data_IF_046115740636
#
_entry.id   IF_046115740636
#
_cell.length_a   1.000
_cell.length_b   1.000
_cell.length_c   1.000
_cell.angle_alpha   90.00
_cell.angle_beta   90.00
_cell.angle_gamma   90.00
#
_symmetry.space_group_name_H-M   'P 1'
#
loop_
_entity.id
_entity.type
_entity.pdbx_description
1 polymer ?
#
# COMPACT_ATOMS: atom_id res chain seq x y z
N UNK A 1 -81.07 -8.11 -5.16
CA UNK A 1 -79.94 -9.49 -4.45
C UNK A 1 -78.59 -8.80 -4.97
N UNK A 2 -78.28 -7.46 -4.72
CA UNK A 2 -76.56 -6.55 -4.78
C UNK A 2 -76.01 -7.75 -4.38
N UNK A 3 -75.01 -8.34 -5.35
CA UNK A 3 -73.31 -9.00 -4.76
C UNK A 3 -72.40 -8.49 -4.36
N UNK A 4 -72.26 -7.90 -3.37
CA UNK A 4 -70.46 -7.20 -3.30
C UNK A 4 -70.03 -7.95 -3.85
N UNK A 5 -68.51 -7.40 -4.81
CA UNK A 5 -67.40 -8.17 -5.29
C UNK A 5 -66.72 -8.27 -4.19
N UNK A 6 -66.47 -9.60 -3.45
CA UNK A 6 -65.17 -9.57 -2.10
C UNK A 6 -64.10 -9.72 -2.94
N UNK A 7 -63.44 -8.87 -2.42
CA UNK A 7 -62.15 -8.71 -2.44
C UNK A 7 -60.77 -10.13 -2.14
N UNK A 8 -60.62 -10.02 -4.09
CA UNK A 8 -59.73 -11.29 -4.25
C UNK A 8 -58.34 -10.94 -3.81
N UNK A 9 -57.23 -11.38 -2.71
CA UNK A 9 -55.95 -10.71 -2.41
C UNK A 9 -55.23 -11.28 -3.33
N UNK A 10 -54.90 -9.76 -4.45
CA UNK A 10 -53.98 -10.36 -5.31
C UNK A 10 -52.51 -11.02 -5.02
N UNK A 11 -52.53 -11.59 -5.54
CA UNK A 11 -50.98 -12.53 -4.79
C UNK A 11 -49.90 -11.39 -4.89
N UNK A 12 -49.95 -9.94 -5.88
CA UNK A 12 -48.94 -9.14 -6.00
C UNK A 12 -48.96 -8.05 -4.06
N UNK A 13 -49.47 -8.17 -3.47
CA UNK A 13 -49.44 -7.42 -2.17
C UNK A 13 -48.97 -8.88 -1.13
N UNK A 14 -49.38 -10.62 -1.50
CA UNK A 14 -48.56 -10.66 -0.91
C UNK A 14 -46.74 -11.20 -1.03
N UNK A 15 -46.68 -11.02 -2.02
CA UNK A 15 -44.93 -10.72 -2.71
C UNK A 15 -44.59 -9.42 -1.88
N UNK A 16 -45.42 -7.94 -1.88
CA UNK A 16 -44.68 -6.67 -1.19
C UNK A 16 -44.45 -7.22 0.08
N UNK A 17 -45.57 -7.87 0.53
CA UNK A 17 -45.60 -8.30 2.11
C UNK A 17 -44.08 -8.87 2.40
N UNK A 18 -43.99 -10.25 1.82
CA UNK A 18 -42.64 -10.60 1.73
C UNK A 18 -41.40 -10.17 1.66
N UNK A 19 -41.48 -9.54 0.84
CA UNK A 19 -40.34 -8.52 0.46
C UNK A 19 -39.86 -7.28 1.58
N UNK A 20 -40.89 -6.49 2.03
CA UNK A 20 -41.19 -5.99 3.00
C UNK A 20 -40.20 -6.27 4.03
N UNK A 21 -40.58 -7.67 4.61
CA UNK A 21 -40.01 -8.29 6.05
C UNK A 21 -38.84 -8.79 6.08
N UNK A 22 -38.58 -9.43 4.39
CA UNK A 22 -37.12 -9.05 3.70
C UNK A 22 -36.24 -8.91 4.32
N UNK A 23 -36.75 -7.26 3.98
CA UNK A 23 -35.41 -6.01 3.85
C UNK A 23 -35.39 -5.64 5.22
N UNK A 24 -36.72 -5.46 5.93
CA UNK A 24 -36.84 -5.52 7.27
C UNK A 24 -35.63 -6.11 8.37
N UNK A 25 -35.97 -7.50 7.92
CA UNK A 25 -34.68 -8.57 8.48
C UNK A 25 -33.49 -8.46 8.42
N UNK A 26 -33.32 -8.16 6.90
CA UNK A 26 -31.66 -7.67 6.74
C UNK A 26 -31.13 -6.12 7.14
N UNK A 27 -32.18 -5.61 7.34
CA UNK A 27 -31.72 -4.12 7.58
C UNK A 27 -31.47 -4.51 9.11
N UNK A 28 -32.34 -5.21 10.25
CA UNK A 28 -31.84 -5.56 11.58
C UNK A 28 -31.00 -6.06 11.58
N UNK A 29 -30.28 -6.97 10.72
CA UNK A 29 -29.25 -7.62 10.83
C UNK A 29 -27.95 -6.44 10.25
N UNK A 30 -27.87 -6.02 9.76
CA UNK A 30 -27.05 -5.06 9.15
C UNK A 30 -26.87 -3.96 10.65
N UNK A 31 -27.68 -3.77 10.79
CA UNK A 31 -27.36 -2.53 12.04
C UNK A 31 -26.63 -3.28 13.46
N UNK A 32 -27.38 -4.77 13.86
CA UNK A 32 -26.86 -5.45 15.13
C UNK A 32 -24.85 -5.65 14.60
N UNK A 33 -24.95 -5.81 13.31
CA UNK A 33 -23.16 -6.27 12.82
C UNK A 33 -22.56 -4.78 12.65
N UNK A 34 -22.97 -3.72 12.51
CA UNK A 34 -22.12 -2.18 12.77
C UNK A 34 -22.62 -2.01 13.68
N UNK A 35 -23.09 -2.16 15.51
CA UNK A 35 -23.19 -2.29 16.38
C UNK A 35 -21.93 -2.93 17.05
N UNK A 36 -22.26 -4.24 16.47
CA UNK A 36 -21.02 -5.60 17.04
C UNK A 36 -19.78 -4.50 16.60
N UNK A 37 -19.50 -4.03 15.01
CA UNK A 37 -18.54 -3.60 15.37
C UNK A 37 -17.57 -2.68 15.70
N UNK A 38 -18.72 -1.87 16.66
CA UNK A 38 -18.36 -0.82 17.36
C UNK A 38 -18.60 0.89 16.14
N UNK A 39 -18.67 0.62 15.17
CA UNK A 39 -18.99 1.21 13.71
C UNK A 39 -20.62 2.09 14.11
N UNK A 40 -21.47 2.10 14.65
CA UNK A 40 -22.84 2.34 14.98
C UNK A 40 -22.54 3.29 15.96
N UNK A 41 -22.20 4.29 16.17
CA UNK A 41 -22.72 5.79 17.28
C UNK A 41 -23.99 5.43 17.50
N UNK A 42 -24.00 4.68 18.55
CA UNK A 42 -25.54 4.32 19.05
C UNK A 42 -26.46 5.92 19.39
N UNK A 43 -27.79 6.03 18.82
CA UNK A 43 -28.39 7.23 18.61
C UNK A 43 -28.49 7.95 19.77
N UNK A 44 -28.06 7.84 21.24
CA UNK A 44 -28.07 8.44 22.64
C UNK A 44 -26.43 8.96 22.90
N UNK A 45 -25.73 9.24 21.57
CA UNK A 45 -24.21 9.17 22.31
C UNK A 45 -24.16 10.73 21.93
N UNK A 46 -24.69 11.92 22.14
CA UNK A 46 -24.43 13.02 22.26
C UNK A 46 -23.20 13.18 22.75
N UNK A 47 -22.77 13.44 23.53
CA UNK A 47 -21.03 13.44 24.55
C UNK A 47 -19.97 12.59 23.37
N UNK A 48 -20.24 11.95 22.34
CA UNK A 48 -19.93 11.94 20.63
C UNK A 48 -19.47 12.38 19.72
N UNK A 49 -20.88 13.14 19.87
CA UNK A 49 -20.84 13.91 18.53
C UNK A 49 -20.07 15.56 19.41
N UNK A 50 -20.65 15.87 20.65
CA UNK A 50 -19.94 16.67 20.94
C UNK A 50 -18.09 16.87 21.70
N UNK A 51 -18.08 15.51 21.57
CA UNK A 51 -16.27 15.07 21.70
C UNK A 51 -16.21 15.19 20.48
N UNK A 52 -16.52 14.76 19.30
CA UNK A 52 -16.16 15.68 18.03
C UNK A 52 -16.20 16.93 17.69
N UNK A 53 -17.39 17.70 17.88
CA UNK A 53 -17.64 18.96 17.82
C UNK A 53 -16.39 19.45 18.39
N UNK A 54 -16.56 19.82 19.66
CA UNK A 54 -15.62 20.17 20.48
C UNK A 54 -13.78 20.00 19.73
N UNK A 55 -13.69 18.89 19.18
CA UNK A 55 -12.37 18.32 18.86
C UNK A 55 -12.31 19.19 17.23
N UNK A 56 -13.21 19.25 16.77
CA UNK A 56 -13.36 20.00 15.23
C UNK A 56 -13.24 21.47 15.61
N UNK A 57 -13.73 22.15 16.76
CA UNK A 57 -14.06 23.37 17.50
C UNK A 57 -12.40 23.83 17.67
N UNK A 58 -11.79 23.12 18.44
CA UNK A 58 -10.37 22.85 18.97
C UNK A 58 -9.06 22.94 17.49
N UNK A 59 -9.87 22.08 16.80
CA UNK A 59 -9.20 22.20 15.24
C UNK A 59 -8.84 23.41 14.49
N UNK A 60 -10.22 24.15 14.63
CA UNK A 60 -10.24 25.25 13.84
C UNK A 60 -10.06 26.47 14.32
N UNK A 61 -10.06 27.00 15.89
CA UNK A 61 -8.73 27.44 16.67
C UNK A 61 -7.44 27.29 16.44
N UNK A 62 -6.79 26.14 15.74
CA UNK A 62 -5.43 26.13 15.45
C UNK A 62 -4.44 27.32 14.74
N UNK A 63 -3.13 28.05 14.66
CA UNK A 63 -2.94 28.68 14.07
C UNK A 63 -2.56 27.62 12.34
N UNK A 64 -2.89 29.05 11.39
CA UNK A 64 -2.67 28.13 10.43
C UNK A 64 -1.44 27.04 9.82
N UNK A 65 -0.34 27.92 10.25
CA UNK A 65 0.75 27.03 10.17
C UNK A 65 0.39 25.70 10.66
N UNK A 66 -0.36 25.35 11.78
CA UNK A 66 -0.11 24.05 12.79
C UNK A 66 -1.36 23.11 11.64
N UNK A 67 -2.27 23.92 11.04
CA UNK A 67 -3.30 23.24 10.50
C UNK A 67 -2.64 22.36 9.10
N UNK A 68 -1.60 23.49 8.62
CA UNK A 68 -0.77 23.09 7.20
C UNK A 68 -0.38 21.81 7.24
N UNK A 69 0.90 21.47 8.67
CA UNK A 69 1.43 20.31 9.30
C UNK A 69 1.01 19.52 8.82
N UNK A 70 -0.36 19.58 10.34
CA UNK A 70 -1.20 18.47 10.25
C UNK A 70 -2.21 17.63 9.09
N UNK A 71 -2.36 18.47 7.91
CA UNK A 71 -2.94 18.05 6.66
C UNK A 71 -1.80 17.31 5.95
N UNK A 72 -0.43 18.27 6.04
CA UNK A 72 1.29 17.62 5.18
C UNK A 72 1.56 15.98 5.81
N UNK A 73 1.18 16.08 6.76
CA UNK A 73 1.21 14.65 7.72
C UNK A 73 -0.12 13.44 7.46
N UNK A 74 -0.65 14.19 7.35
CA UNK A 74 -1.94 13.31 7.13
C UNK A 74 -1.85 13.13 5.76
N UNK A 75 -2.07 13.93 4.74
CA UNK A 75 -2.01 13.72 3.02
C UNK A 75 -0.52 12.55 2.91
N UNK A 76 0.71 13.27 3.27
CA UNK A 76 2.12 12.71 2.36
C UNK A 76 2.42 11.36 3.87
N UNK A 77 2.44 11.09 4.51
CA UNK A 77 2.41 10.40 5.37
C UNK A 77 1.68 9.31 5.90
N UNK A 78 0.78 9.60 5.74
CA UNK A 78 -0.72 8.68 5.71
C UNK A 78 -1.14 8.42 7.01
N UNK A 79 -0.79 8.91 8.18
CA UNK A 79 -1.08 9.04 9.58
C UNK A 79 -2.14 9.58 9.87
N UNK A 80 -3.09 8.69 11.04
CA UNK A 80 -4.32 8.92 11.31
C UNK A 80 -4.42 10.60 11.84
N UNK A 81 -5.42 11.17 11.99
CA UNK A 81 -5.53 12.88 12.29
C UNK A 81 -5.10 12.85 13.13
N UNK A 82 -5.23 11.91 14.21
CA UNK A 82 -5.20 11.98 15.97
C UNK A 82 -3.66 11.52 16.15
N UNK A 83 -2.77 11.37 15.70
CA UNK A 83 -1.51 11.31 15.44
C UNK A 83 -0.38 12.22 14.73
N UNK A 84 -1.45 12.28 13.87
CA UNK A 84 -0.97 13.79 12.81
C UNK A 84 -0.59 15.00 13.58
N UNK A 85 -1.98 14.98 14.23
CA UNK A 85 -2.30 15.95 15.68
C UNK A 85 -0.96 16.15 16.90
N UNK A 86 -0.81 15.41 17.24
CA UNK A 86 0.25 14.51 18.22
C UNK A 86 1.45 14.87 17.81
N UNK A 87 1.86 14.69 16.59
CA UNK A 87 3.21 14.99 16.01
C UNK A 87 2.93 16.20 15.85
N UNK A 88 2.66 16.96 15.34
CA UNK A 88 2.36 18.42 14.86
C UNK A 88 2.17 19.26 16.28
N UNK A 89 2.17 18.61 17.47
CA UNK A 89 1.90 19.39 18.75
C UNK A 89 3.59 19.38 18.92
N UNK A 90 4.37 18.28 18.88
CA UNK A 90 5.22 17.64 19.59
C UNK A 90 6.73 18.65 18.87
N UNK A 91 6.16 19.04 17.25
CA UNK A 91 7.00 19.47 16.51
C UNK A 91 6.85 20.95 16.75
N UNK A 92 5.61 21.78 17.48
CA UNK A 92 5.45 22.77 17.81
C UNK A 92 6.38 23.01 19.33
N UNK A 93 5.67 22.37 19.95
CA UNK A 93 6.69 22.37 21.53
C UNK A 93 8.15 22.56 21.38
N UNK A 94 8.88 21.49 19.88
CA UNK A 94 10.09 21.97 19.57
C UNK A 94 10.64 23.16 19.19
N UNK A 95 9.92 23.54 18.95
CA UNK A 95 10.30 24.95 17.90
C UNK A 95 10.58 24.94 16.69
N UNK A 96 9.79 23.81 15.90
CA UNK A 96 10.13 23.07 14.65
C UNK A 96 8.84 23.96 13.32
N UNK A 97 8.14 24.13 13.92
CA UNK A 97 6.83 25.17 13.60
C UNK A 97 6.68 26.40 14.36
N UNK A 98 7.27 27.42 13.45
CA UNK A 98 7.10 28.93 14.22
C UNK A 98 5.74 29.28 13.66
N UNK A 99 5.26 29.99 14.95
CA UNK A 99 3.80 30.55 14.44
C UNK A 99 3.70 31.49 13.79
N UNK A 100 4.84 32.39 13.64
CA UNK A 100 4.28 34.02 12.80
C UNK A 100 5.43 34.17 11.87
N UNK A 101 5.66 32.84 11.11
CA UNK A 101 6.07 32.99 9.59
C UNK A 101 4.77 33.22 8.92
N UNK A 102 4.59 34.71 8.59
CA UNK A 102 3.55 35.24 7.08
C UNK A 102 4.24 34.01 6.16
N UNK A 103 3.35 33.58 5.74
CA UNK A 103 2.98 32.47 4.53
C UNK A 103 3.83 33.62 3.19
N UNK A 104 5.23 33.74 2.93
CA UNK A 104 6.17 34.07 2.18
C UNK A 104 5.56 33.94 0.92
N UNK A 105 4.84 34.95 -0.23
CA UNK A 105 4.24 34.70 -1.32
C UNK A 105 5.26 33.59 -2.07
N UNK A 106 5.50 32.60 -2.55
CA UNK A 106 5.94 31.84 -3.47
C UNK A 106 6.10 32.71 -4.92
N UNK A 107 7.23 33.76 -4.80
CA UNK A 107 7.51 34.12 -5.61
C UNK A 107 7.94 32.78 -6.47
N UNK A 108 7.27 32.99 -7.96
CA UNK A 108 7.89 32.00 -8.88
C UNK A 108 9.33 32.70 -9.41
N UNK A 109 10.15 31.59 -8.85
CA UNK A 109 11.70 31.96 -8.78
C UNK A 109 11.42 31.73 -10.34
N UNK A 110 11.71 32.73 -11.14
CA UNK A 110 12.34 33.39 -12.32
C UNK A 110 13.54 32.54 -12.70
N UNK A 111 13.91 31.28 -13.47
CA UNK A 111 14.92 30.85 -13.50
C UNK A 111 15.63 31.66 -14.28
N UNK A 112 16.69 32.93 -14.05
CA UNK A 112 17.70 33.35 -14.64
C UNK A 112 19.18 32.73 -15.13
N UNK A 113 18.81 32.56 -16.49
CA UNK A 113 19.89 31.97 -17.71
C UNK A 113 20.87 32.12 -17.38
N UNK A 114 22.04 31.20 -16.42
CA UNK A 114 23.18 31.66 -16.49
C UNK A 114 23.91 31.39 -17.58
N UNK A 115 24.28 32.43 -18.13
CA UNK A 115 25.29 32.42 -19.23
C UNK A 115 26.42 34.20 -19.35
N UNK A 116 27.25 33.71 -18.74
CA UNK A 116 28.51 34.79 -18.57
C UNK A 116 29.26 34.58 -17.18
N UNK A 117 29.80 33.30 -16.99
CA UNK A 117 30.92 33.37 -16.27
C UNK A 117 32.58 33.26 -16.70
N UNK A 118 33.04 34.60 -16.73
CA UNK A 118 34.64 34.54 -17.41
C UNK A 118 35.44 33.49 -16.41
N UNK A 119 36.45 32.91 -17.06
CA UNK A 119 37.74 31.93 -16.80
C UNK A 119 38.50 32.65 -15.33
N UNK A 120 38.06 32.02 -14.47
CA UNK A 120 39.13 32.46 -13.16
C UNK A 120 40.53 31.74 -13.40
N UNK A 121 41.28 32.12 -13.42
CA UNK A 121 42.58 31.62 -13.40
C UNK A 121 42.93 30.84 -12.42
N UNK A 122 43.60 29.51 -12.76
CA UNK A 122 43.74 28.58 -11.95
C UNK A 122 45.24 28.69 -11.71
N UNK A 123 44.72 28.70 -10.07
CA UNK A 123 46.38 28.92 -9.11
C UNK A 123 46.46 27.70 -8.37
N UNK A 124 47.34 26.79 -8.16
CA UNK A 124 47.66 25.56 -7.89
C UNK A 124 47.63 25.44 -6.23
N UNK A 125 47.16 24.44 -5.84
CA UNK A 125 46.51 24.09 -4.62
C UNK A 125 47.64 23.21 -4.10
N UNK A 126 48.78 23.82 -3.35
CA UNK A 126 49.55 22.96 -2.20
C UNK A 126 49.02 21.40 -1.26
N UNK A 127 49.69 20.49 -1.17
CA UNK A 127 50.07 19.63 -0.59
C UNK A 127 49.40 19.56 0.68
N UNK A 128 48.58 18.75 1.19
CA UNK A 128 48.16 18.32 1.82
C UNK A 128 48.42 17.08 2.37
N UNK A 129 48.74 17.25 3.72
CA UNK A 129 49.71 15.72 4.52
C UNK A 129 48.74 14.96 5.00
N UNK A 130 48.72 13.47 4.53
CA UNK A 130 47.79 12.67 4.93
C UNK A 130 47.26 12.24 6.07
N UNK A 131 46.09 12.00 6.83
CA UNK A 131 46.06 11.64 8.23
C UNK A 131 46.58 10.15 8.34
N UNK A 132 46.68 10.09 9.69
CA UNK A 132 47.48 7.86 9.70
C UNK A 132 46.13 7.08 9.85
N UNK A 133 46.23 5.85 9.33
CA UNK A 133 45.72 4.73 9.11
C UNK A 133 45.93 4.04 10.40
N UNK A 134 44.24 3.90 10.48
CA UNK A 134 43.95 2.98 11.69
C UNK A 134 43.88 1.61 11.88
N UNK A 135 44.96 0.87 11.91
CA UNK A 135 44.35 -0.88 12.01
C UNK A 135 43.60 -0.76 13.11
N UNK A 136 42.47 -1.52 12.86
CA UNK A 136 41.64 -2.54 13.89
C UNK A 136 41.56 -3.79 13.67
N UNK A 137 42.31 -4.04 14.55
CA UNK A 137 42.18 -5.65 14.90
C UNK A 137 40.92 -6.10 15.38
N UNK A 138 40.82 -7.23 14.90
CA UNK A 138 40.10 -8.48 16.17
C UNK A 138 38.88 -8.24 16.49
N UNK A 139 37.67 -8.61 15.40
CA UNK A 139 36.36 -9.41 16.31
C UNK A 139 36.58 -10.75 16.74
N UNK A 140 36.48 -11.05 17.98
CA UNK A 140 35.75 -12.12 18.15
C UNK A 140 34.71 -12.79 17.93
N UNK A 141 34.55 -14.06 17.32
CA UNK A 141 33.43 -14.32 17.37
C UNK A 141 32.83 -15.19 18.69
N UNK A 142 31.82 -15.22 19.40
CA UNK A 142 31.56 -15.90 19.97
C UNK A 142 30.70 -16.75 19.52
N UNK A 143 30.69 -18.03 20.12
CA UNK A 143 29.36 -19.22 19.50
C UNK A 143 28.11 -19.37 20.47
N UNK A 144 27.25 -18.53 20.14
CA UNK A 144 25.76 -18.71 20.38
C UNK A 144 25.28 -20.29 20.27
N UNK A 145 25.14 -21.12 21.13
CA UNK A 145 24.52 -22.31 21.45
C UNK A 145 23.10 -22.06 21.37
N UNK A 146 22.49 -22.63 20.61
CA UNK A 146 21.21 -23.10 20.59
C UNK A 146 20.80 -24.43 20.90
N UNK A 147 20.34 -24.27 22.13
CA UNK A 147 19.19 -25.03 22.46
C UNK A 147 18.05 -24.61 22.43
N UNK A 148 16.87 -25.25 22.34
CA UNK A 148 16.21 -26.28 22.41
C UNK A 148 14.94 -26.59 21.47
N UNK A 149 14.91 -27.92 21.09
CA UNK A 149 13.84 -28.47 20.63
C UNK A 149 12.86 -28.48 20.99
N UNK A 150 12.08 -27.93 20.62
CA UNK A 150 10.38 -27.60 20.62
C UNK A 150 9.53 -28.88 20.20
N UNK A 151 9.21 -29.85 21.12
CA UNK A 151 8.66 -30.98 20.65
C UNK A 151 7.17 -30.58 19.76
N UNK A 152 6.67 -31.40 18.64
CA UNK A 152 5.51 -31.18 18.14
C UNK A 152 3.97 -31.59 18.87
N UNK A 153 3.12 -30.44 19.14
CA UNK A 153 1.87 -30.97 19.89
C UNK A 153 1.16 -31.02 18.59
N UNK A 154 0.56 -32.08 18.52
CA UNK A 154 -0.61 -32.57 17.64
C UNK A 154 -2.13 -32.15 17.88
N UNK A 155 -2.35 -31.65 16.96
CA UNK A 155 -3.71 -31.07 17.41
C UNK A 155 -5.10 -31.64 16.83
N UNK A 156 -5.78 -31.76 18.04
CA UNK A 156 -7.05 -32.36 18.09
C UNK A 156 -7.84 -32.56 16.75
N UNK A 157 -8.46 -33.20 16.31
CA UNK A 157 -9.66 -32.84 15.01
C UNK A 157 -11.01 -32.41 15.25
N UNK A 158 -11.31 -31.33 14.30
CA UNK A 158 -12.67 -30.22 14.61
C UNK A 158 -13.66 -30.63 14.01
N UNK A 159 -14.73 -31.16 14.52
CA UNK A 159 -16.09 -31.04 13.82
C UNK A 159 -16.25 -30.67 12.58
N UNK A 160 -16.71 -31.00 11.17
CA UNK A 160 -17.38 -30.42 10.24
C UNK A 160 -18.53 -29.59 10.59
N UNK A 161 -18.86 -28.09 10.52
CA UNK A 161 -19.76 -27.48 10.26
C UNK A 161 -19.97 -27.76 8.73
N UNK A 162 -21.31 -27.59 8.65
CA UNK A 162 -21.93 -27.67 7.33
C UNK A 162 -22.17 -26.65 7.07
N UNK A 163 -21.92 -25.63 6.07
CA UNK A 163 -21.88 -24.54 5.10
C UNK A 163 -22.61 -24.69 4.17
N UNK A 164 -24.37 -24.34 4.53
CA UNK A 164 -25.46 -24.49 3.25
C UNK A 164 -25.02 -23.44 2.35
N UNK A 165 -24.62 -23.81 1.30
CA UNK A 165 -24.59 -22.79 0.50
C UNK A 165 -25.85 -22.04 -0.70
N UNK A 166 -26.09 -20.84 -0.01
CA UNK A 166 -27.24 -19.98 -0.52
C UNK A 166 -26.95 -19.86 -2.16
N UNK A 167 -27.29 -19.91 -3.11
CA UNK A 167 -27.10 -19.25 -4.35
C UNK A 167 -28.30 -18.04 -4.76
N UNK A 168 -28.30 -17.15 -4.13
CA UNK A 168 -28.89 -16.07 -4.07
C UNK A 168 -28.29 -14.83 -5.23
N UNK A 169 -28.91 -14.49 -6.48
CA UNK A 169 -28.14 -13.47 -6.96
C UNK A 169 -28.55 -12.26 -6.56
N UNK A 170 -27.65 -11.48 -6.06
CA UNK A 170 -27.78 -10.00 -5.55
C UNK A 170 -28.09 -8.74 -6.76
N UNK A 171 -29.20 -7.78 -6.38
CA UNK A 171 -29.20 -6.89 -7.78
C UNK A 171 -28.43 -6.23 -7.52
N UNK A 172 -27.83 -5.34 -8.34
CA UNK A 172 -26.85 -4.62 -8.88
C UNK A 172 -27.05 -3.02 -8.29
N UNK A 173 -27.16 -1.92 -7.36
CA UNK A 173 -27.28 -0.87 -6.58
C UNK A 173 -26.79 0.36 -7.96
N UNK A 174 -27.85 0.81 -8.30
CA UNK A 174 -27.94 1.92 -9.17
C UNK A 174 -27.21 2.84 -8.64
N UNK A 175 -26.19 3.40 -8.78
CA UNK A 175 -25.85 4.80 -8.24
C UNK A 175 -26.56 6.29 -8.15
N UNK A 176 -26.67 6.87 -7.02
CA UNK A 176 -27.49 7.87 -6.69
C UNK A 176 -27.00 9.01 -7.00
N UNK A 177 -26.34 9.24 -8.65
CA UNK A 177 -26.14 10.48 -8.84
C UNK A 177 -26.72 10.88 -9.86
N UNK A 178 -28.12 11.69 -9.03
CA UNK A 178 -28.57 13.10 -10.22
C UNK A 178 -30.15 13.49 -8.82
N UNK A 179 -29.00 14.26 -8.68
CA UNK A 179 -29.72 15.59 -7.95
C UNK A 179 -28.67 17.18 -8.90
N UNK A 180 -29.62 17.24 -10.16
CA UNK A 180 -30.08 18.66 -9.88
C UNK A 180 -29.22 20.02 -9.34
N UNK A 181 -28.03 20.23 -10.68
CA UNK A 181 -27.86 21.34 -11.01
C UNK A 181 -28.46 21.39 -12.39
N UNK A 182 -29.61 22.17 -12.35
CA UNK A 182 -30.42 23.01 -13.92
C UNK A 182 -29.86 24.10 -13.80
N UNK A 183 -30.12 24.67 -15.04
CA UNK A 183 -29.43 26.28 -15.10
C UNK A 183 -27.94 26.43 -16.10
N UNK A 184 -27.10 25.46 -16.87
CA UNK A 184 -26.45 25.74 -17.87
C UNK A 184 -26.91 25.17 -19.23
N UNK A 185 -27.60 25.51 -20.17
CA UNK A 185 -27.74 25.49 -21.50
C UNK A 185 -26.64 24.87 -21.90
N UNK A 186 -26.83 23.59 -22.62
CA UNK A 186 -25.50 22.89 -22.81
C UNK A 186 -25.37 23.64 -24.87
N UNK A 187 -24.40 24.09 -24.90
CA UNK A 187 -23.67 24.60 -26.48
C UNK A 187 -23.81 23.35 -27.23
N UNK A 188 -25.05 23.39 -28.04
CA UNK A 188 -25.09 22.10 -29.01
C UNK A 188 -23.98 22.11 -30.30
N UNK A 189 -23.05 21.12 -29.93
CA UNK A 189 -22.37 20.16 -30.77
C UNK A 189 -20.68 20.20 -30.03
N UNK A 190 -20.57 20.43 -28.60
CA UNK A 190 -19.15 19.71 -28.12
C UNK A 190 -19.83 18.48 -27.49
N UNK A 191 -18.91 17.29 -27.96
CA UNK A 191 -19.30 15.98 -27.75
C UNK A 191 -18.20 16.35 -26.43
N UNK A 192 -19.00 15.64 -25.41
CA UNK A 192 -18.24 15.59 -23.66
C UNK A 192 -16.98 14.71 -24.39
N UNK A 193 -15.46 15.23 -24.16
CA UNK A 193 -14.33 15.17 -24.06
C UNK A 193 -14.45 13.69 -22.91
N UNK A 194 -14.19 12.78 -23.55
CA UNK A 194 -14.23 11.44 -21.98
C UNK A 194 -13.47 12.17 -21.07
N UNK A 195 -13.57 11.88 -19.65
CA UNK A 195 -12.55 11.99 -18.76
C UNK A 195 -11.45 10.80 -18.98
N UNK A 196 -10.13 11.24 -18.58
CA UNK A 196 -8.84 10.94 -18.58
C UNK A 196 -8.70 9.53 -17.96
N UNK A 197 -9.39 9.68 -16.94
CA UNK A 197 -9.64 8.12 -16.22
C UNK A 197 -10.46 7.00 -17.16
N UNK A 198 -11.39 7.32 -17.64
CA UNK A 198 -12.63 6.59 -18.65
C UNK A 198 -11.24 6.34 -19.79
N UNK A 199 -10.58 7.05 -19.95
CA UNK A 199 -9.50 6.54 -21.71
C UNK A 199 -8.66 5.31 -20.58
N UNK A 200 -7.83 5.79 -19.69
CA UNK A 200 -6.91 4.89 -18.75
C UNK A 200 -7.53 3.57 -18.50
N UNK A 201 -8.81 4.04 -18.14
CA UNK A 201 -9.53 2.22 -17.58
C UNK A 201 -9.96 1.40 -18.92
N UNK A 202 -10.32 2.15 -20.11
CA UNK A 202 -10.39 1.64 -21.52
C UNK A 202 -9.04 0.80 -21.73
N UNK A 203 -7.93 1.31 -21.69
CA UNK A 203 -6.39 0.59 -22.09
C UNK A 203 -6.17 -0.34 -21.26
N UNK A 204 -6.59 -0.29 -19.92
CA UNK A 204 -6.56 -1.33 -18.80
C UNK A 204 -7.08 -2.54 -19.05
N UNK A 205 -8.20 -2.47 -19.57
CA UNK A 205 -9.50 -3.31 -19.95
C UNK A 205 -8.74 -3.82 -20.86
N UNK A 206 -8.04 -3.39 -21.88
CA UNK A 206 -7.54 -3.63 -23.31
C UNK A 206 -6.60 -4.28 -23.12
N UNK A 207 -5.40 -3.86 -22.57
CA UNK A 207 -4.13 -4.56 -22.14
C UNK A 207 -4.27 -5.82 -21.19
N UNK A 208 -5.22 -6.05 -20.14
CA UNK A 208 -5.56 -6.50 -19.22
C UNK A 208 -7.24 -8.15 -19.91
N UNK A 209 -7.42 -7.62 -21.18
CA UNK A 209 -8.47 -8.78 -21.29
C UNK A 209 -7.86 -9.85 -21.27
N UNK A 210 -7.20 -10.65 -21.45
CA UNK A 210 -6.98 -12.14 -21.31
C UNK A 210 -6.76 -12.64 -19.99
N UNK A 211 -6.81 -11.43 -18.65
CA UNK A 211 -5.92 -11.89 -17.30
C UNK A 211 -7.27 -12.09 -17.04
N UNK A 212 -7.21 -13.49 -16.13
CA UNK A 212 -8.06 -14.21 -15.62
C UNK A 212 -8.28 -13.26 -14.13
N UNK A 213 -7.13 -13.28 -13.50
CA UNK A 213 -7.71 -12.77 -12.38
C UNK A 213 -8.26 -10.93 -11.79
N UNK A 214 -8.48 -10.44 -12.76
CA UNK A 214 -8.81 -9.13 -13.06
C UNK A 214 -10.61 -9.29 -12.60
N UNK A 215 -10.95 -8.93 -11.61
CA UNK A 215 -12.49 -9.27 -11.46
C UNK A 215 -13.58 -8.13 -11.85
N UNK A 216 -13.15 -6.81 -11.68
CA UNK A 216 -13.11 -5.40 -11.69
C UNK A 216 -12.49 -4.57 -12.05
N UNK A 217 -13.29 -3.75 -13.08
CA UNK A 217 -12.50 -1.96 -13.46
C UNK A 217 -13.76 -1.17 -13.43
N UNK A 218 -13.49 -0.34 -12.47
CA UNK A 218 -14.11 0.90 -12.10
C UNK A 218 -13.76 2.42 -12.07
N UNK A 219 -14.15 3.35 -12.68
CA UNK A 219 -13.82 4.81 -12.75
C UNK A 219 -14.50 5.39 -12.26
N UNK A 220 -14.11 6.88 -11.67
CA UNK A 220 -14.75 7.86 -11.39
C UNK A 220 -13.89 9.05 -11.84
N UNK A 221 -14.67 10.29 -11.49
CA UNK A 221 -13.79 11.70 -12.24
C UNK A 221 -12.32 11.96 -11.97
N UNK A 222 -12.17 10.95 -10.42
CA UNK A 222 -10.47 11.42 -10.29
C UNK A 222 -9.90 9.97 -10.35
N UNK A 223 -10.29 8.91 -9.98
CA UNK A 223 -9.60 7.85 -10.19
C UNK A 223 -10.38 6.74 -10.93
N UNK A 224 -9.05 5.67 -10.83
CA UNK A 224 -9.40 4.32 -11.51
C UNK A 224 -9.54 2.92 -10.16
N UNK A 225 -10.17 2.26 -9.73
CA UNK A 225 -10.08 1.66 -9.10
C UNK A 225 -10.33 -0.06 -9.36
N UNK A 226 -8.94 -0.97 -9.40
CA UNK A 226 -8.94 -2.10 -9.78
C UNK A 226 -9.19 -3.07 -8.62
N UNK A 227 -10.23 -4.05 -9.19
CA UNK A 227 -10.27 -5.30 -8.25
C UNK A 227 -9.72 -6.51 -8.71
N UNK A 228 -8.50 -7.10 -7.87
CA UNK A 228 -8.29 -8.46 -8.21
C UNK A 228 -8.53 -9.67 -7.80
N UNK A 229 -8.49 -10.91 -8.34
CA UNK A 229 -8.45 -12.04 -6.97
C UNK A 229 -7.30 -12.65 -7.65
N UNK A 230 -5.91 -12.73 -6.88
CA UNK A 230 -4.31 -13.24 -7.43
C UNK A 230 -4.65 -14.63 -7.43
N UNK A 231 -3.88 -15.45 -8.10
CA UNK A 231 -3.74 -16.37 -8.21
C UNK A 231 -2.76 -16.85 -7.41
N UNK A 232 -1.47 -16.21 -7.64
CA UNK A 232 -0.11 -16.03 -6.98
C UNK A 232 0.45 -14.86 -6.99
N UNK A 233 1.77 -14.92 -6.21
CA UNK A 233 2.04 -13.82 -6.30
C UNK A 233 2.65 -13.01 -6.77
N UNK A 234 2.88 -13.49 -8.79
CA UNK A 234 3.32 -13.07 -9.73
C UNK A 234 1.56 -11.75 -10.31
N UNK A 235 0.81 -12.48 -10.00
CA UNK A 235 -0.08 -11.64 -10.10
C UNK A 235 -0.24 -10.68 -9.77
N UNK A 236 -0.20 -10.27 -8.34
CA UNK A 236 0.16 -9.01 -7.25
C UNK A 236 1.15 -8.35 -7.85
N UNK A 237 2.61 -8.58 -8.09
CA UNK A 237 3.84 -8.26 -8.98
C UNK A 237 3.55 -7.14 -10.17
N UNK A 238 2.38 -7.95 -11.09
CA UNK A 238 2.62 -7.54 -12.40
C UNK A 238 1.25 -5.84 -12.04
N UNK A 239 0.29 -6.78 -11.10
CA UNK A 239 -0.70 -5.16 -10.90
C UNK A 239 -0.11 -4.14 -9.84
N UNK A 240 1.00 -4.33 -8.91
CA UNK A 240 1.65 -3.47 -8.24
C UNK A 240 2.35 -2.29 -9.80
N UNK A 241 3.22 -3.41 -10.69
CA UNK A 241 3.62 -2.77 -11.83
C UNK A 241 2.71 -2.23 -12.38
N UNK A 242 1.67 -2.61 -12.84
CA UNK A 242 0.50 -1.49 -13.81
C UNK A 242 0.21 0.10 -13.25
N UNK A 243 0.29 -0.14 -11.93
CA UNK A 243 0.00 0.93 -11.27
C UNK A 243 0.94 1.86 -10.33
N UNK A 244 2.14 1.34 -11.56
CA UNK A 244 3.28 2.79 -11.35
C UNK A 244 4.35 2.12 -10.32
N UNK A 245 3.84 0.53 -9.86
CA UNK A 245 4.85 0.21 -8.62
C UNK A 245 6.17 -0.23 -8.49
N UNK A 246 7.16 -0.01 -9.79
CA UNK A 246 8.43 -0.06 -9.91
C UNK A 246 9.19 0.12 -8.72
N UNK A 247 8.63 1.10 -7.79
CA UNK A 247 8.88 1.57 -6.40
C UNK A 247 8.26 2.04 -5.30
N UNK A 248 8.47 1.58 -4.05
CA UNK A 248 7.99 1.75 -2.72
C UNK A 248 6.26 1.98 -3.45
N UNK A 249 5.42 1.11 -3.65
CA UNK A 249 3.67 1.06 -3.68
C UNK A 249 3.29 0.96 -2.15
N UNK A 250 3.20 2.20 -1.29
CA UNK A 250 2.52 1.95 0.15
C UNK A 250 1.40 0.65 -0.12
N UNK A 251 1.84 -0.55 0.71
CA UNK A 251 0.70 -1.73 0.72
C UNK A 251 0.40 -1.76 2.08
N UNK A 252 -1.02 -2.17 2.22
CA UNK A 252 -2.08 -2.25 3.71
C UNK A 252 -2.63 -3.32 3.19
N UNK A 253 -2.61 -4.12 4.39
CA UNK A 253 -3.84 -5.26 4.34
C UNK A 253 -5.16 -4.75 5.09
N UNK A 254 -6.09 -4.91 4.41
CA UNK A 254 -7.36 -4.80 5.16
C UNK A 254 -8.28 -5.57 5.17
N UNK A 255 -8.57 -6.41 6.54
CA UNK A 255 -9.11 -7.80 6.81
C UNK A 255 -8.24 -8.91 5.88
N UNK A 256 -8.97 -9.53 5.06
CA UNK A 256 -8.67 -10.65 3.51
C UNK A 256 -8.12 -10.07 2.40
N UNK A 257 -7.78 -8.53 2.40
CA UNK A 257 -7.74 -7.95 0.80
C UNK A 257 -6.31 -7.07 1.46
N UNK A 258 -5.19 -6.98 0.24
CA UNK A 258 -4.48 -6.15 0.02
C UNK A 258 -4.43 -4.88 -0.97
N UNK A 259 -4.54 -4.02 -0.30
CA UNK A 259 -4.37 -3.00 -1.05
C UNK A 259 -3.55 -1.61 -1.14
N UNK A 260 -3.32 -1.10 -2.44
CA UNK A 260 -2.43 -0.77 -2.64
C UNK A 260 -2.88 0.96 -3.83
N UNK A 261 -2.16 2.22 -4.20
CA UNK A 261 -2.73 3.24 -4.19
C UNK A 261 -1.13 3.46 -5.37
N UNK A 262 -1.38 3.88 -6.34
CA UNK A 262 -0.32 4.30 -7.13
C UNK A 262 -1.01 5.31 -8.85
N UNK A 263 -0.24 5.22 -9.67
CA UNK A 263 -0.72 6.08 -11.12
C UNK A 263 -0.78 5.04 -12.20
N UNK A 264 -1.47 5.35 -13.10
CA UNK A 264 -1.55 4.67 -14.56
C UNK A 264 -1.68 6.17 -15.48
N UNK A 265 -0.79 6.60 -15.94
CA UNK A 265 -0.93 7.56 -16.86
C UNK A 265 -1.10 9.05 -16.78
N UNK A 266 -0.83 9.11 -15.23
CA UNK A 266 -1.22 10.19 -14.00
C UNK A 266 -2.68 10.46 -13.26
N UNK A 267 -3.45 9.36 -13.81
CA UNK A 267 -4.49 8.80 -12.96
C UNK A 267 -4.25 8.56 -11.24
N UNK A 268 -5.04 8.44 -10.37
CA UNK A 268 -4.76 7.83 -9.64
C UNK A 268 -5.25 6.58 -9.37
N UNK A 269 -4.64 5.68 -9.03
CA UNK A 269 -5.43 3.53 -9.27
C UNK A 269 -5.11 3.22 -7.86
N UNK A 270 -6.47 2.69 -7.62
CA UNK A 270 -6.89 1.79 -6.26
C UNK A 270 -7.07 0.64 -7.05
N UNK A 271 -5.58 -0.23 -6.11
CA UNK A 271 -5.65 -1.88 -6.52
C UNK A 271 -6.05 -2.69 -5.33
N UNK A 272 -6.98 -3.15 -5.49
CA UNK A 272 -7.54 -3.83 -4.23
C UNK A 272 -7.60 -5.61 -4.41
N UNK A 273 -6.54 -5.80 -4.06
CA UNK A 273 -6.64 -7.51 -4.37
C UNK A 273 -6.43 -8.58 -3.26
N UNK A 274 -7.82 -9.36 -3.76
CA UNK A 274 -7.90 -10.47 -2.77
C UNK A 274 -7.10 -11.77 -3.03
N UNK A 275 -6.82 -12.79 -1.58
CA UNK A 275 -6.16 -13.61 -1.95
C UNK A 275 -4.58 -13.64 -1.21
N UNK A 276 -4.13 -12.45 -1.55
CA UNK A 276 -2.97 -11.91 -1.53
C UNK A 276 -2.45 -12.21 0.21
N UNK A 277 -2.85 -11.48 1.02
CA UNK A 277 -2.63 -11.70 1.85
C UNK A 277 -2.20 -12.74 2.41
N UNK A 278 -2.91 -14.46 2.20
CA UNK A 278 -2.85 -15.66 2.75
C UNK A 278 -1.33 -16.18 1.44
N UNK A 279 -1.52 -15.21 0.39
CA UNK A 279 0.07 -15.69 -0.68
C UNK A 279 1.44 -15.40 0.17
N UNK A 280 1.10 -13.90 0.50
CA UNK A 280 2.09 -13.24 1.25
C UNK A 280 2.54 -14.45 2.64
N UNK A 281 1.50 -14.60 3.47
CA UNK A 281 1.40 -15.26 4.57
C UNK A 281 2.36 -16.83 3.87
N UNK A 282 1.97 -17.63 3.05
CA UNK A 282 2.41 -18.70 2.55
C UNK A 282 4.09 -18.49 2.18
N UNK A 283 4.43 -17.83 1.20
CA UNK A 283 5.74 -16.86 0.83
C UNK A 283 6.47 -16.50 2.04
N UNK A 284 6.24 -16.14 3.31
CA UNK A 284 7.14 -15.78 4.39
C UNK A 284 7.14 -17.34 5.37
N UNK A 285 6.34 -17.95 5.38
CA UNK A 285 6.47 -19.68 5.70
C UNK A 285 7.54 -20.27 5.12
N UNK A 286 7.24 -20.32 3.84
CA UNK A 286 8.60 -20.95 3.07
C UNK A 286 9.79 -19.95 2.53
N UNK A 287 9.76 -19.00 2.97
CA UNK A 287 11.13 -18.45 2.82
C UNK A 287 12.05 -18.79 4.20
N UNK A 288 13.54 -19.22 3.66
CA UNK A 288 13.92 -19.78 4.74
C UNK A 288 14.85 -17.84 5.95
N UNK A 289 15.01 -16.87 5.49
CA UNK A 289 15.28 -14.89 5.95
C UNK A 289 14.14 -14.46 5.05
N UNK A 290 13.13 -14.19 5.53
CA UNK A 290 11.76 -13.41 5.29
C UNK A 290 11.94 -12.16 5.26
N UNK A 291 12.10 -11.71 4.50
CA UNK A 291 11.50 -9.83 4.92
C UNK A 291 10.67 -9.27 4.22
N UNK A 292 9.72 -8.47 4.81
CA UNK A 292 8.30 -8.05 3.96
C UNK A 292 8.83 -6.32 3.85
N UNK A 293 8.81 -6.15 2.19
CA UNK A 293 8.89 -4.97 1.75
C UNK A 293 8.12 -4.55 0.68
N UNK A 294 7.22 -3.74 0.90
CA UNK A 294 5.99 -2.76 0.08
C UNK A 294 5.02 -4.03 -0.68
N UNK A 295 4.72 -4.81 0.12
CA UNK A 295 3.68 -5.90 -0.14
C UNK A 295 4.62 -7.10 -1.07
N UNK A 296 5.57 -6.93 -0.56
CA UNK A 296 6.32 -8.59 -1.34
C UNK A 296 7.25 -8.96 -0.15
N UNK A 297 7.88 -10.40 -0.28
CA UNK A 297 8.30 -10.97 0.60
C UNK A 297 9.70 -11.40 0.40
N UNK A 298 10.89 -11.06 0.00
CA UNK A 298 12.40 -10.89 0.12
C UNK A 298 12.55 -12.67 0.84
N UNK A 299 13.33 -13.46 0.02
CA UNK A 299 13.73 -14.49 0.87
C UNK A 299 15.37 -14.20 0.71
N UNK A 300 15.84 -13.54 1.94
CA UNK A 300 16.89 -13.14 2.07
C UNK A 300 18.17 -14.25 2.24
N UNK A 301 17.91 -15.64 2.27
CA UNK A 301 18.70 -17.08 2.17
C UNK A 301 19.29 -16.76 1.34
N UNK A 302 18.87 -16.82 0.08
CA UNK A 302 18.83 -16.80 -1.59
C UNK A 302 19.64 -15.71 -1.51
N UNK A 303 20.46 -15.68 -2.88
CA UNK A 303 20.63 -14.78 -3.79
C UNK A 303 19.24 -13.96 -4.62
N UNK A 304 19.59 -12.78 -4.82
CA UNK A 304 18.37 -11.87 -5.23
C UNK A 304 18.99 -11.48 -6.63
N UNK A 305 17.89 -11.62 -7.97
CA UNK A 305 18.64 -11.19 -8.88
C UNK A 305 17.94 -9.64 -9.72
N UNK A 306 18.30 -8.68 -9.83
CA UNK A 306 17.59 -6.93 -10.20
C UNK A 306 17.16 -7.60 -11.69
N UNK A 307 16.81 -6.40 -12.30
CA UNK A 307 16.13 -5.94 -13.79
C UNK A 307 17.54 -5.64 -14.76
N UNK A 308 18.60 -5.43 -13.89
CA UNK A 308 20.19 -5.60 -15.15
C UNK A 308 21.21 -7.14 -14.54
N UNK A 309 20.60 -8.09 -14.38
CA UNK A 309 21.01 -9.15 -14.38
C UNK A 309 21.88 -9.22 -12.66
N UNK A 310 22.55 -8.27 -12.37
CA UNK A 310 23.62 -8.26 -10.90
C UNK A 310 22.48 -8.61 -9.73
N UNK A 311 23.42 -9.78 -9.39
CA UNK A 311 23.00 -10.58 -8.20
C UNK A 311 23.52 -9.78 -6.52
N UNK A 312 22.44 -10.02 -6.12
CA UNK A 312 22.69 -9.06 -4.45
C UNK A 312 22.39 -10.39 -3.71
N UNK A 313 23.01 -10.22 -2.14
CA UNK A 313 23.40 -11.37 -1.43
C UNK A 313 23.11 -10.78 -0.05
N UNK A 314 22.77 -11.07 0.97
CA UNK A 314 22.42 -10.39 2.60
C UNK A 314 23.62 -11.67 3.12
N UNK A 315 24.02 -10.40 3.88
CA UNK A 315 24.86 -11.36 4.66
C UNK A 315 24.96 -11.12 5.85
N UNK A 316 23.65 -11.32 6.34
CA UNK A 316 23.29 -11.56 7.78
C UNK A 316 23.42 -9.88 8.61
N UNK A 317 23.75 -9.14 7.79
CA UNK A 317 23.54 -7.80 8.21
C UNK A 317 22.41 -6.25 8.35
N UNK A 318 21.98 -5.65 9.11
CA UNK A 318 20.96 -5.40 9.13
C UNK A 318 22.06 -3.71 9.33
N UNK A 319 21.12 -2.54 9.45
CA UNK A 319 20.70 -1.11 9.06
C UNK A 319 20.39 -0.81 11.09
N UNK A 320 21.31 -0.54 12.05
CA UNK A 320 20.98 -0.49 13.32
C UNK A 320 19.88 -0.22 14.16
N UNK A 321 19.07 0.69 13.47
CA UNK A 321 18.14 1.58 14.09
C UNK A 321 16.84 1.33 13.38
N UNK A 322 16.93 0.73 12.12
CA UNK A 322 15.39 0.59 11.43
C UNK A 322 15.40 -1.25 11.05
N UNK A 323 16.03 -2.27 11.57
CA UNK A 323 16.21 -3.31 11.31
C UNK A 323 15.98 -3.60 9.49
N UNK A 324 16.68 -2.80 8.32
CA UNK A 324 16.88 -3.16 7.14
C UNK A 324 17.77 -3.98 6.98
N UNK A 325 17.47 -4.84 6.31
CA UNK A 325 18.31 -5.57 5.57
C UNK A 325 19.66 -5.00 4.50
N UNK A 326 21.20 -5.44 5.02
CA UNK A 326 21.74 -4.96 3.95
C UNK A 326 22.38 -6.00 2.95
N UNK A 327 22.15 -5.44 1.81
CA UNK A 327 22.33 -6.22 0.69
C UNK A 327 24.14 -5.77 -0.12
N UNK A 328 24.95 -6.85 -0.66
CA UNK A 328 26.20 -6.89 -1.95
C UNK A 328 25.88 -7.38 -2.69
N UNK A 329 26.34 -6.47 -3.50
CA UNK A 329 26.59 -6.91 -5.00
C UNK A 329 27.63 -7.48 -4.97
N UNK A 330 27.13 -9.04 -5.90
CA UNK A 330 27.95 -10.39 -5.74
C UNK A 330 28.75 -10.18 -5.96
N UNK A 331 30.15 -10.71 -6.35
CA UNK A 331 31.37 -10.32 -7.25
C UNK A 331 32.14 -8.84 -6.92
N UNK A 332 31.51 -8.46 -6.15
CA UNK A 332 32.01 -6.78 -5.90
C UNK A 332 32.66 -6.75 -4.37
N UNK A 333 33.54 -6.50 -3.69
CA UNK A 333 33.92 -5.04 -2.75
C UNK A 333 33.22 -4.34 -2.81
N UNK A 334 32.40 -3.94 -3.07
CA UNK A 334 31.45 -3.10 -2.75
C UNK A 334 31.12 -2.26 -2.17
N UNK A 335 30.27 -1.29 -0.98
CA UNK A 335 29.49 -1.02 0.08
C UNK A 335 28.68 -1.61 0.22
N UNK A 336 27.94 -1.89 1.15
CA UNK A 336 26.76 -2.42 1.62
C UNK A 336 25.22 -1.28 1.34
N UNK A 337 24.58 -2.12 0.76
CA UNK A 337 23.28 -1.42 0.24
C UNK A 337 21.93 -1.71 1.07
N UNK A 338 20.86 -1.24 1.85
CA UNK A 338 19.93 -1.13 2.47
C UNK A 338 18.69 -1.55 1.17
N UNK A 339 17.80 -2.89 1.47
CA UNK A 339 16.99 -3.47 0.19
C UNK A 339 16.23 -2.11 0.05
N UNK A 340 15.77 -1.67 0.26
CA UNK A 340 14.42 -0.87 0.08
C UNK A 340 15.82 0.16 -1.26
N UNK A 341 16.53 0.44 -1.13
CA UNK A 341 17.37 1.79 -1.41
C UNK A 341 17.69 0.84 -2.65
N UNK A 342 18.12 -0.58 -2.90
CA UNK A 342 18.35 -1.57 -3.86
C UNK A 342 17.06 -1.63 -4.75
N UNK A 343 15.61 -1.80 -4.18
CA UNK A 343 14.69 -2.08 -4.70
C UNK A 343 14.07 -0.63 -5.41
N UNK A 344 14.57 0.33 -5.06
CA UNK A 344 14.06 1.82 -5.32
C UNK A 344 15.00 2.10 -6.94
N UNK A 345 16.16 1.68 -6.94
CA UNK A 345 17.40 2.21 -7.73
C UNK A 345 17.37 1.10 -8.99
N UNK A 346 16.86 -0.22 -8.58
CA UNK A 346 16.86 -1.59 -9.73
C UNK A 346 15.43 -2.52 -9.78
N UNK A 347 14.60 -1.89 -8.87
CA UNK A 347 13.33 -2.55 -9.06
C UNK A 347 13.21 -3.73 -8.21
N UNK A 348 12.01 -4.24 -8.07
CA UNK A 348 11.80 -5.73 -7.10
C UNK A 348 12.80 -7.03 -7.53
N UNK A 349 13.14 -7.03 -6.59
CA UNK A 349 14.04 -8.52 -6.36
C UNK A 349 13.66 -9.73 -6.64
N UNK A 350 14.15 -10.44 -7.76
CA UNK A 350 13.58 -12.11 -8.21
C UNK A 350 15.09 -12.79 -7.32
N UNK A 351 13.96 -13.96 -6.42
CA UNK A 351 15.35 -15.30 -6.03
C UNK A 351 16.00 -15.76 -6.99
N UNK A 352 17.05 -15.88 -7.03
CA UNK A 352 18.11 -16.80 -7.63
C UNK A 352 18.86 -17.83 -6.97
N UNK A 353 19.29 -19.14 -7.26
CA UNK A 353 19.54 -19.87 -6.18
C UNK A 353 21.25 -19.58 -6.31
N UNK A 354 21.93 -19.63 -5.23
CA UNK A 354 23.72 -19.68 -4.97
C UNK A 354 24.31 -20.57 -5.52
N UNK A 355 24.87 -20.85 -6.60
CA UNK A 355 25.56 -21.83 -6.89
C UNK A 355 26.25 -21.97 -5.23
N UNK A 356 26.03 -22.79 -4.95
CA UNK A 356 26.61 -23.90 -4.00
C UNK A 356 28.79 -23.76 -3.94
N UNK A 357 29.22 -23.21 -3.49
CA UNK A 357 30.49 -22.74 -3.13
C UNK A 357 31.11 -24.32 -2.60
N UNK A 358 30.44 -25.50 -3.62
CA UNK A 358 31.07 -26.46 -3.33
C UNK A 358 33.11 -25.94 -3.68
N UNK A 359 34.02 -26.21 -2.79
CA UNK A 359 35.19 -26.24 -2.35
C UNK A 359 35.54 -27.14 -3.73
N UNK A 360 35.72 -26.97 -5.22
CA UNK A 360 36.52 -27.51 -5.74
C UNK A 360 37.63 -28.09 -5.00
N UNK A 361 37.00 -29.51 -5.06
CA UNK A 361 38.19 -30.49 -4.40
C UNK A 361 39.61 -30.76 -5.00
N UNK A 362 40.37 -30.23 -4.82
CA UNK A 362 41.70 -30.18 -5.51
C UNK A 362 41.73 -31.34 -5.54
N UNK A 363 41.44 -32.07 -6.66
CA UNK A 363 42.25 -33.12 -7.09
C UNK A 363 43.93 -33.38 -7.12
N UNK A 364 43.98 -33.74 -5.90
CA UNK A 364 45.83 -33.98 -5.71
C UNK A 364 46.10 -35.53 -6.99
N UNK A 365 46.04 -34.69 -7.59
CA UNK A 365 46.78 -35.75 -8.60
C UNK A 365 48.02 -35.25 -8.93
N UNK A 366 48.80 -36.03 -8.02
CA UNK A 366 50.44 -36.12 -7.50
C UNK A 366 51.04 -37.27 -7.32
N UNK A 367 51.47 -37.59 -8.25
CA UNK A 367 52.19 -39.39 -8.65
C UNK A 367 52.84 -39.53 -9.34
N UNK A 368 53.68 -39.33 -9.53
CA UNK A 368 54.52 -39.97 -10.78
C UNK A 368 56.19 -39.14 -10.05
#
# INVERSE_FOLDING_TARGET
MTITPDSIPTAESDIEHQLTERLRLLAAGFVADLEQQGRLVGPGDAGVLERLRAQVETRRDLPAAYRATVETITGECGYPSEVAVRVATALHRNGLIRADAAPVPIEAERVETAAEREPVKEEAPAEVPAPPVRVLRGAVVVPVRHAARAEAVEPAPTPPMGIEQVTGRVPSPRPAAARLSADAEPSPGAQPVPPRTSMVCRQLRDTSRDRLELRSLTWDSEHVAIVIRAACLDDWEHWLSVIGGAGAVATRTVRDTQVATGHVDGVQARLTAYEVPRLLQEAQAAATAPHYLWGRIYDLGRGQIDRTGRVWVHLGQYQDNSGMPMLVARGSEGPLYPLNAVVMTYGPLRPIALPSNTPAQAATGGQA
#
